data_IF_150828740975
#
_entry.id   IF_150828740975
#
_cell.length_a   1.000
_cell.length_b   1.000
_cell.length_c   1.000
_cell.angle_alpha   90.00
_cell.angle_beta   90.00
_cell.angle_gamma   90.00
#
_symmetry.space_group_name_H-M   'P 1'
#
loop_
_entity.id
_entity.type
_entity.pdbx_description
1 polymer ?
#
# COMPACT_ATOMS: atom_id res chain seq x y z
N UNK A 1 38.27 69.67 -15.10
CA UNK A 1 37.92 68.24 -13.65
C UNK A 1 36.46 68.81 -13.55
N UNK A 2 36.10 67.25 -14.16
CA UNK A 2 34.77 67.18 -13.99
C UNK A 2 34.34 65.87 -13.87
N UNK A 3 34.64 64.74 -13.24
CA UNK A 3 33.76 63.39 -13.27
C UNK A 3 33.01 62.69 -14.16
N UNK A 4 33.04 61.78 -14.24
CA UNK A 4 32.65 60.71 -15.00
C UNK A 4 31.28 59.90 -14.04
N UNK A 5 29.85 60.03 -14.30
CA UNK A 5 29.35 58.99 -13.25
C UNK A 5 28.29 57.61 -14.68
N UNK A 6 29.40 56.09 -14.97
CA UNK A 6 28.50 55.53 -15.35
C UNK A 6 27.44 55.13 -14.32
N UNK A 7 26.05 54.74 -15.26
CA UNK A 7 24.99 54.85 -14.08
C UNK A 7 25.06 53.38 -14.84
N UNK A 8 25.36 52.53 -13.81
CA UNK A 8 24.87 50.57 -14.10
C UNK A 8 23.33 50.99 -13.38
N UNK A 9 22.74 50.54 -14.55
CA UNK A 9 21.52 49.75 -14.61
C UNK A 9 21.16 48.05 -13.85
N UNK A 10 20.80 48.23 -12.29
CA UNK A 10 20.59 46.99 -11.91
C UNK A 10 19.02 46.37 -12.29
N UNK A 11 19.53 45.17 -13.24
CA UNK A 11 18.54 44.34 -13.14
C UNK A 11 17.91 43.56 -11.89
N UNK A 12 17.23 43.77 -11.05
CA UNK A 12 16.67 43.24 -9.93
C UNK A 12 15.55 41.69 -11.10
N UNK A 13 16.64 40.80 -11.17
CA UNK A 13 15.83 39.55 -11.72
C UNK A 13 14.68 39.05 -10.83
N UNK A 14 13.60 38.87 -10.57
CA UNK A 14 12.33 38.37 -9.41
C UNK A 14 12.44 37.44 -9.73
N UNK A 15 13.46 36.20 -9.21
CA UNK A 15 12.95 34.59 -8.98
C UNK A 15 11.72 34.58 -8.12
N UNK A 16 10.73 34.27 -8.94
CA UNK A 16 9.67 33.50 -8.28
C UNK A 16 10.18 32.00 -7.87
N UNK A 17 10.62 31.96 -6.60
CA UNK A 17 10.76 30.03 -6.24
C UNK A 17 9.15 30.08 -6.42
N UNK A 18 8.38 29.68 -7.37
CA UNK A 18 7.50 28.28 -7.20
C UNK A 18 7.93 27.11 -6.22
N UNK A 19 7.52 27.08 -4.75
CA UNK A 19 7.60 26.24 -4.10
C UNK A 19 6.39 25.00 -4.83
N UNK A 20 6.89 24.64 -5.98
CA UNK A 20 6.31 23.08 -5.95
C UNK A 20 6.62 22.34 -4.92
N UNK A 21 5.19 22.26 -4.23
CA UNK A 21 5.52 21.09 -2.87
C UNK A 21 5.43 20.29 -3.80
N UNK A 22 6.43 19.63 -4.08
CA UNK A 22 6.99 18.29 -4.10
C UNK A 22 5.54 17.27 -3.69
N UNK A 23 4.53 17.00 -4.07
CA UNK A 23 3.40 16.04 -3.54
C UNK A 23 4.68 15.12 -2.31
N UNK A 24 4.14 15.35 -1.47
CA UNK A 24 5.08 14.07 -0.27
C UNK A 24 4.61 12.54 -0.89
N UNK A 25 5.25 11.82 -1.03
CA UNK A 25 5.53 10.80 -1.33
C UNK A 25 4.54 9.41 -1.28
N UNK A 26 4.02 10.21 0.15
CA UNK A 26 2.92 9.20 1.02
C UNK A 26 1.53 10.33 1.43
N UNK A 27 1.33 11.17 0.54
CA UNK A 27 -0.35 11.84 0.13
C UNK A 27 -1.28 10.64 -0.71
N UNK A 28 -2.16 10.49 -0.30
CA UNK A 28 -2.96 9.93 -0.97
C UNK A 28 -3.34 8.09 -0.33
N UNK A 29 -3.98 6.97 -1.18
CA UNK A 29 -4.46 5.70 -0.73
C UNK A 29 -4.50 4.98 -1.78
N UNK A 30 -3.42 3.60 -1.90
CA UNK A 30 -2.79 2.46 -2.58
C UNK A 30 -4.08 1.85 -2.68
N UNK A 31 -4.24 0.85 -3.62
CA UNK A 31 -5.22 -0.32 -3.29
C UNK A 31 -4.40 -1.50 -3.82
N UNK A 32 -4.36 -2.75 -3.45
CA UNK A 32 -4.06 -3.89 -4.27
C UNK A 32 -5.09 -4.39 -4.63
N UNK A 33 -4.75 -4.34 -6.52
CA UNK A 33 -5.85 -4.32 -6.96
C UNK A 33 -6.24 -5.99 -7.54
N UNK A 34 -6.29 -7.21 -6.57
CA UNK A 34 -6.41 -8.31 -6.35
C UNK A 34 -6.36 -9.27 -5.34
N UNK A 35 -6.85 -10.60 -4.80
CA UNK A 35 -6.88 -11.64 -4.21
C UNK A 35 -6.59 -13.10 -5.06
N UNK A 36 -6.07 -13.62 -3.99
CA UNK A 36 -5.29 -15.23 -4.37
C UNK A 36 -6.57 -15.68 -5.60
N UNK A 37 -7.35 -15.96 -5.11
CA UNK A 37 -8.48 -16.88 -6.16
C UNK A 37 -9.15 -15.67 -6.73
N UNK A 38 -8.59 -14.79 -7.59
CA UNK A 38 -9.51 -13.97 -8.24
C UNK A 38 -9.89 -14.68 -9.73
N UNK A 39 -10.98 -14.59 -10.20
CA UNK A 39 -11.74 -15.40 -11.20
C UNK A 39 -10.77 -15.58 -12.67
N UNK A 40 -10.71 -17.11 -12.65
CA UNK A 40 -9.59 -17.12 -14.23
C UNK A 40 -9.93 -16.72 -15.15
N UNK A 41 -9.51 -17.34 -16.06
CA UNK A 41 -10.05 -16.96 -17.69
C UNK A 41 -9.30 -15.80 -17.98
N UNK A 42 -8.39 -15.14 -17.85
CA UNK A 42 -7.62 -14.27 -18.72
C UNK A 42 -8.43 -12.79 -18.49
N UNK A 43 -9.46 -12.53 -17.77
CA UNK A 43 -10.14 -11.10 -17.57
C UNK A 43 -9.89 -9.96 -16.93
N UNK A 44 -9.34 -10.47 -15.77
CA UNK A 44 -9.11 -9.79 -14.26
C UNK A 44 -8.80 -8.28 -14.97
N UNK A 45 -7.38 -8.19 -15.66
CA UNK A 45 -7.17 -6.92 -15.91
C UNK A 45 -8.63 -5.94 -16.72
N UNK A 46 -9.38 -6.74 -17.74
CA UNK A 46 -10.80 -5.73 -17.89
C UNK A 46 -11.25 -5.28 -16.80
N UNK A 47 -11.28 -6.42 -15.64
CA UNK A 47 -12.33 -6.12 -14.45
C UNK A 47 -11.61 -5.39 -13.81
N UNK A 48 -10.22 -4.91 -13.10
CA UNK A 48 -9.90 -3.88 -12.87
C UNK A 48 -10.02 -2.27 -13.28
N UNK A 49 -9.74 -2.52 -15.24
CA UNK A 49 -9.48 -1.49 -16.27
C UNK A 49 -11.21 -0.75 -15.87
N UNK A 50 -12.30 -1.76 -15.73
CA UNK A 50 -13.60 -1.12 -15.53
C UNK A 50 -14.04 -0.44 -14.23
N UNK A 51 -13.18 -0.85 -13.21
CA UNK A 51 -13.53 0.40 -12.08
C UNK A 51 -12.22 1.38 -11.74
N UNK A 52 -11.46 1.57 -12.70
CA UNK A 52 -10.58 3.14 -12.85
C UNK A 52 -11.65 4.20 -12.52
N UNK A 53 -12.43 4.27 -12.78
CA UNK A 53 -13.13 5.91 -12.68
C UNK A 53 -13.96 5.45 -11.15
N UNK A 54 -14.78 4.84 -11.11
CA UNK A 54 -15.27 4.47 -9.53
C UNK A 54 -14.35 4.09 -8.31
N UNK A 55 -12.90 4.07 -8.67
CA UNK A 55 -11.65 4.26 -7.38
C UNK A 55 -11.10 5.24 -7.51
N UNK A 56 -10.85 6.12 -8.80
CA UNK A 56 -10.37 7.67 -8.72
C UNK A 56 -11.36 8.72 -8.09
N UNK A 57 -12.43 7.97 -8.22
CA UNK A 57 -13.88 9.23 -7.79
C UNK A 57 -14.53 8.52 -6.89
N UNK A 58 -14.25 7.88 -5.71
CA UNK A 58 -15.24 7.54 -4.89
C UNK A 58 -16.23 8.11 -3.71
N UNK A 59 -15.53 9.33 -3.90
CA UNK A 59 -16.63 10.00 -2.81
C UNK A 59 -16.01 11.89 -3.09
N UNK A 60 -17.42 12.58 -3.74
CA UNK A 60 -16.36 13.94 -4.20
C UNK A 60 -15.30 14.34 -5.06
N UNK A 61 -14.82 13.72 -5.65
CA UNK A 61 -13.83 13.88 -6.42
C UNK A 61 -12.52 13.24 -5.61
N UNK A 62 -12.58 12.18 -4.96
CA UNK A 62 -11.66 11.95 -3.89
C UNK A 62 -11.53 9.97 -4.14
N UNK A 63 -10.07 9.26 -4.01
CA UNK A 63 -10.31 8.40 -4.34
C UNK A 63 -8.78 7.61 -4.42
N UNK A 64 -8.25 6.19 -4.52
CA UNK A 64 -7.03 6.19 -4.77
C UNK A 64 -6.14 7.08 -6.04
N UNK A 65 -4.81 6.80 -5.30
CA UNK A 65 -3.95 7.63 -6.45
C UNK A 65 -2.70 6.37 -6.85
N UNK A 66 -3.04 5.59 -6.05
CA UNK A 66 -2.12 4.02 -7.02
C UNK A 66 -2.86 2.49 -6.90
N UNK A 67 -2.56 1.85 -7.84
CA UNK A 67 -2.94 0.46 -7.54
C UNK A 67 -1.82 -0.23 -8.19
N UNK A 68 -1.58 -1.51 -7.34
CA UNK A 68 -1.23 -2.46 -7.34
C UNK A 68 -1.65 -3.84 -8.11
N UNK A 69 -0.99 -4.23 -9.16
CA UNK A 69 -1.03 -5.15 -10.10
C UNK A 69 -0.86 -6.37 -9.44
N UNK A 70 -1.12 -7.86 -10.04
CA UNK A 70 -0.86 -8.88 -9.74
C UNK A 70 0.76 -9.29 -10.49
N UNK A 71 1.88 -9.74 -10.31
CA UNK A 71 2.62 -10.04 -10.94
C UNK A 71 2.27 -10.41 -12.30
N UNK A 72 2.69 -9.30 -13.19
CA UNK A 72 1.90 -9.46 -14.92
C UNK A 72 2.94 -10.49 -15.68
N UNK A 73 3.80 -11.61 -15.29
CA UNK A 73 4.54 -12.29 -16.33
C UNK A 73 3.71 -13.74 -16.25
N UNK A 74 4.22 -14.70 -17.29
CA UNK A 74 4.17 -15.92 -17.27
C UNK A 74 4.79 -16.87 -16.35
N UNK A 75 4.04 -17.53 -15.30
CA UNK A 75 4.08 -18.27 -14.24
C UNK A 75 4.23 -20.04 -14.98
N UNK A 76 4.88 -20.79 -13.68
CA UNK A 76 4.86 -22.31 -14.41
C UNK A 76 3.45 -22.69 -14.46
N UNK A 77 2.66 -22.55 -14.01
CA UNK A 77 1.55 -22.96 -13.73
C UNK A 77 0.56 -22.51 -15.13
N UNK A 78 0.75 -21.32 -15.94
CA UNK A 78 0.28 -20.77 -16.97
C UNK A 78 -0.79 -20.15 -16.58
N UNK A 79 -2.03 -20.46 -17.15
CA UNK A 79 -3.32 -19.63 -17.03
C UNK A 79 -3.78 -19.73 -15.40
N UNK A 80 -3.44 -20.84 -14.64
CA UNK A 80 -3.69 -20.52 -13.12
C UNK A 80 -2.68 -20.11 -12.45
N UNK A 81 -1.60 -19.76 -12.89
CA UNK A 81 -0.85 -19.14 -11.89
C UNK A 81 -1.01 -17.67 -11.17
N UNK A 82 -0.87 -17.47 -10.28
CA UNK A 82 -1.32 -16.24 -9.33
C UNK A 82 0.45 -15.28 -9.76
N UNK A 83 1.02 -15.63 -9.94
CA UNK A 83 2.21 -14.88 -10.78
C UNK A 83 3.51 -15.03 -9.56
N UNK A 84 3.33 -15.78 -8.99
CA UNK A 84 4.44 -16.11 -7.97
C UNK A 84 5.33 -17.26 -7.68
N UNK A 85 5.25 -17.86 -9.65
CA UNK A 85 6.05 -18.85 -9.97
C UNK A 85 5.88 -18.64 -11.21
N UNK A 86 7.28 -17.34 -11.25
CA UNK A 86 7.48 -17.07 -12.44
C UNK A 86 8.38 -17.56 -13.66
N UNK A 87 8.27 -18.03 -14.49
CA UNK A 87 8.86 -18.62 -15.49
C UNK A 87 9.25 -18.33 -16.74
N UNK A 88 8.26 -16.92 -16.97
CA UNK A 88 8.98 -16.25 -18.57
C UNK A 88 8.75 -14.67 -17.94
N UNK A 89 9.94 -14.14 -17.94
CA UNK A 89 9.78 -12.49 -17.26
C UNK A 89 9.41 -12.03 -18.86
N UNK A 90 9.50 -12.12 -19.90
CA UNK A 90 9.30 -11.61 -21.19
C UNK A 90 7.66 -11.67 -22.01
N UNK A 91 7.21 -12.73 -21.08
CA UNK A 91 5.72 -12.92 -21.51
C UNK A 91 5.36 -12.66 -20.54
N UNK A 92 4.10 -11.76 -20.96
CA UNK A 92 3.38 -10.69 -20.35
C UNK A 92 1.28 -11.65 -20.81
N UNK A 93 2.02 -12.33 -21.13
CA UNK A 93 0.09 -13.37 -21.71
C UNK A 93 0.43 -13.22 -23.12
N UNK A 94 1.40 -13.22 -23.81
CA UNK A 94 2.10 -13.32 -25.67
C UNK A 94 2.03 -14.08 -26.16
N UNK A 95 2.73 -15.32 -25.16
CA UNK A 95 3.36 -16.66 -25.91
C UNK A 95 2.42 -17.92 -25.73
N UNK A 96 2.11 -18.61 -26.41
CA UNK A 96 2.28 -20.13 -25.87
C UNK A 96 2.90 -20.85 -25.27
N UNK A 97 2.78 -20.95 -24.39
CA UNK A 97 3.91 -21.30 -22.95
C UNK A 97 2.99 -22.00 -21.59
N UNK A 98 3.83 -22.63 -21.07
CA UNK A 98 3.11 -23.25 -19.46
C UNK A 98 1.60 -23.68 -19.97
N UNK A 99 0.85 -24.44 -21.02
CA UNK A 99 -0.24 -24.47 -21.19
C UNK A 99 -1.48 -23.46 -21.50
N UNK A 100 -0.70 -22.29 -21.37
CA UNK A 100 -1.51 -20.76 -21.60
C UNK A 100 -0.71 -20.20 -22.94
N UNK A 101 -1.72 -19.18 -23.66
CA UNK A 101 -1.28 -17.55 -24.34
C UNK A 101 -1.10 -16.37 -23.25
N UNK A 102 -2.25 -16.24 -22.55
CA UNK A 102 -2.70 -15.62 -21.39
C UNK A 102 -2.08 -16.03 -20.09
N UNK A 103 -1.60 -15.14 -19.45
CA UNK A 103 -1.76 -15.10 -17.94
C UNK A 103 -2.93 -15.13 -17.48
N UNK A 104 -3.44 -15.82 -15.97
CA UNK A 104 -4.15 -15.70 -15.06
C UNK A 104 -5.19 -14.20 -15.58
N UNK A 105 -4.50 -13.36 -15.72
CA UNK A 105 -5.16 -11.94 -15.30
C UNK A 105 -5.57 -11.90 -16.57
N UNK A 106 -4.29 -11.88 -17.59
CA UNK A 106 -5.07 -11.73 -19.13
C UNK A 106 -3.72 -11.43 -20.31
N UNK A 107 -4.06 -10.78 -21.14
CA UNK A 107 -2.96 -10.76 -22.17
C UNK A 107 -2.31 -9.07 -21.82
N UNK A 108 -1.31 -9.12 -22.72
CA UNK A 108 0.00 -7.84 -22.71
C UNK A 108 -1.27 -6.68 -23.50
N UNK A 109 -2.32 -7.05 -24.15
CA UNK A 109 -2.54 -5.78 -24.80
C UNK A 109 -3.90 -5.31 -23.80
N UNK A 110 -4.45 -6.25 -22.62
CA UNK A 110 -5.64 -5.90 -21.62
C UNK A 110 -4.72 -5.27 -20.58
N UNK A 111 -3.42 -5.95 -20.17
CA UNK A 111 -2.88 -5.04 -19.42
C UNK A 111 -2.35 -3.54 -19.69
N UNK A 112 -1.66 -3.42 -20.57
CA UNK A 112 -1.26 -1.72 -21.23
C UNK A 112 -3.18 -1.31 -21.57
N UNK A 113 -3.76 -1.87 -21.62
CA UNK A 113 -5.14 -0.92 -22.09
C UNK A 113 -5.87 -0.88 -20.70
N UNK A 114 -5.56 -1.72 -19.60
CA UNK A 114 -5.61 -1.19 -17.71
C UNK A 114 -4.83 0.05 -17.12
N UNK A 115 -3.50 -0.44 -17.28
CA UNK A 115 -2.72 0.63 -16.89
C UNK A 115 -3.28 2.18 -17.33
N UNK A 116 -3.17 2.49 -18.90
CA UNK A 116 -3.50 3.11 -19.43
C UNK A 116 -4.84 4.20 -18.87
N UNK A 117 -5.83 2.99 -18.84
CA UNK A 117 -7.28 3.44 -18.07
C UNK A 117 -6.90 3.89 -16.92
N UNK A 118 -6.46 3.39 -16.38
CA UNK A 118 -6.15 3.86 -14.13
C UNK A 118 -5.56 5.39 -14.04
N UNK A 119 -4.45 5.48 -15.47
CA UNK A 119 -3.27 6.58 -15.92
C UNK A 119 -4.09 7.72 -16.09
N UNK A 120 -5.41 7.54 -17.33
CA UNK A 120 -5.79 8.33 -17.75
C UNK A 120 -6.77 9.65 -16.50
N UNK A 121 -7.13 8.20 -15.58
CA UNK A 121 -7.35 8.85 -14.25
C UNK A 121 -6.46 9.65 -13.21
N UNK A 122 -5.09 9.82 -13.49
CA UNK A 122 -4.15 10.22 -12.28
C UNK A 122 -3.69 8.87 -11.34
N UNK A 123 -4.48 7.91 -11.34
CA UNK A 123 -4.34 6.53 -10.75
C UNK A 123 -2.66 5.83 -11.42
N UNK A 124 -1.58 5.64 -10.72
CA UNK A 124 -0.43 5.74 -10.57
C UNK A 124 -0.41 3.53 -10.66
N UNK A 125 0.50 3.16 -11.49
CA UNK A 125 0.67 2.02 -11.54
C UNK A 125 1.59 1.24 -10.82
N UNK A 126 1.62 0.43 -10.25
CA UNK A 126 2.38 -0.81 -9.78
C UNK A 126 2.82 -2.09 -10.00
N UNK A 127 3.13 -2.26 -10.69
CA UNK A 127 3.72 -3.77 -10.60
C UNK A 127 4.44 -5.26 -9.47
N UNK A 128 4.11 -6.06 -9.17
CA UNK A 128 4.79 -6.65 -8.13
C UNK A 128 6.21 -7.73 -9.70
N UNK A 129 7.13 -7.63 -8.59
CA UNK A 129 8.14 -7.90 -8.73
C UNK A 129 8.84 -8.75 -8.22
N UNK A 130 8.47 -10.09 -8.24
CA UNK A 130 9.03 -11.90 -8.20
C UNK A 130 10.32 -11.68 -8.55
N UNK A 131 11.53 -11.77 -7.22
CA UNK A 131 12.78 -10.99 -7.97
C UNK A 131 13.57 -12.67 -7.12
N UNK A 132 13.00 -13.04 -6.14
CA UNK A 132 13.42 -14.40 -5.49
C UNK A 132 14.07 -15.75 -6.03
N UNK A 133 13.25 -16.06 -6.74
CA UNK A 133 13.25 -17.37 -7.89
C UNK A 133 12.75 -17.33 -8.92
N UNK A 134 13.19 -18.68 -9.44
CA UNK A 134 11.85 -18.89 -10.83
C UNK A 134 11.71 -20.35 -10.65
N UNK A 135 10.55 -20.53 -11.30
CA UNK A 135 9.86 -21.88 -11.27
C UNK A 135 9.51 -22.26 -13.05
N UNK A 136 9.82 -23.26 -13.12
CA UNK A 136 9.35 -23.98 -14.44
C UNK A 136 10.62 -24.60 -15.67
N UNK A 137 11.70 -24.56 -15.15
CA UNK A 137 13.14 -24.52 -16.19
C UNK A 137 12.83 -26.16 -16.29
N UNK A 138 13.89 -26.67 -17.34
CA UNK A 138 13.61 -28.01 -17.61
C UNK A 138 14.94 -28.71 -16.75
N UNK A 139 14.87 -30.23 -16.84
CA UNK A 139 15.99 -30.64 -15.78
C UNK A 139 17.06 -30.37 -16.10
N UNK A 140 18.40 -30.26 -15.69
CA UNK A 140 19.94 -30.11 -16.29
C UNK A 140 20.56 -30.84 -15.15
N UNK A 141 21.68 -30.81 -15.58
CA UNK A 141 22.55 -31.39 -14.16
C UNK A 141 23.42 -30.76 -13.65
N UNK A 142 23.69 -29.95 -12.32
CA UNK A 142 24.01 -29.07 -11.46
C UNK A 142 25.50 -29.58 -10.85
N UNK A 143 26.46 -29.23 -11.64
CA UNK A 143 27.72 -30.30 -11.24
C UNK A 143 28.24 -29.58 -9.57
N UNK A 144 27.33 -28.31 -8.84
CA UNK A 144 27.79 -27.59 -7.58
C UNK A 144 26.90 -28.91 -6.69
N UNK A 145 25.53 -29.28 -6.92
CA UNK A 145 24.84 -30.29 -5.72
C UNK A 145 25.18 -31.78 -6.47
N UNK A 146 25.64 -31.90 -7.38
CA UNK A 146 26.20 -33.18 -7.83
C UNK A 146 24.89 -33.97 -8.48
N UNK A 147 23.53 -33.12 -8.51
CA UNK A 147 22.61 -33.73 -8.71
C UNK A 147 21.66 -32.77 -10.10
N UNK A 148 20.36 -33.51 -10.56
CA UNK A 148 19.76 -32.56 -11.30
C UNK A 148 19.12 -31.54 -10.91
N UNK A 149 18.73 -30.45 -11.82
CA UNK A 149 18.17 -28.92 -10.71
C UNK A 149 16.90 -28.92 -11.78
N UNK A 150 16.21 -28.26 -11.52
CA UNK A 150 15.06 -27.30 -12.81
C UNK A 150 15.42 -26.19 -12.84
N UNK A 151 16.12 -26.16 -13.51
CA UNK A 151 17.11 -24.50 -14.25
C UNK A 151 17.55 -24.17 -15.26
N UNK A 152 17.36 -25.40 -16.58
CA UNK A 152 17.14 -25.05 -17.62
C UNK A 152 16.11 -24.33 -18.46
N UNK A 153 16.39 -22.58 -18.38
CA UNK A 153 15.49 -21.68 -18.84
C UNK A 153 15.97 -21.38 -20.46
N UNK A 154 16.74 -22.10 -20.87
CA UNK A 154 16.87 -22.37 -22.57
C UNK A 154 15.25 -22.61 -24.05
N UNK A 155 14.56 -22.97 -22.91
CA UNK A 155 13.20 -23.14 -23.72
C UNK A 155 11.86 -22.23 -23.56
N UNK A 156 12.34 -21.15 -22.58
CA UNK A 156 11.20 -19.92 -22.83
C UNK A 156 10.90 -19.13 -24.02
N UNK A 157 9.66 -19.04 -24.14
CA UNK A 157 9.36 -18.58 -25.49
C UNK A 157 9.70 -17.09 -25.81
N UNK A 158 9.89 -16.20 -25.05
CA UNK A 158 10.19 -14.90 -25.05
C UNK A 158 11.81 -14.95 -25.65
N UNK A 159 12.74 -16.11 -25.21
CA UNK A 159 13.88 -16.13 -25.93
C UNK A 159 14.94 -15.44 -25.47
N UNK A 160 14.54 -14.67 -24.18
CA UNK A 160 14.83 -13.87 -23.31
C UNK A 160 15.09 -14.58 -21.56
N UNK A 161 15.99 -14.14 -20.71
CA UNK A 161 15.97 -14.70 -19.64
C UNK A 161 16.88 -16.01 -19.80
N UNK A 162 17.27 -16.46 -20.81
CA UNK A 162 18.11 -18.24 -20.96
C UNK A 162 18.29 -18.22 -20.03
N UNK A 163 18.35 -18.32 -18.73
CA UNK A 163 19.53 -19.24 -17.65
C UNK A 163 19.41 -20.40 -17.30
N UNK A 164 20.78 -20.90 -16.55
CA UNK A 164 20.98 -22.32 -16.12
C UNK A 164 21.45 -22.25 -14.96
N UNK A 165 21.62 -23.63 -14.42
CA UNK A 165 22.16 -24.17 -12.70
C UNK A 165 22.91 -22.75 -12.60
N UNK A 166 24.08 -22.11 -13.34
CA UNK A 166 24.91 -21.06 -12.52
C UNK A 166 24.74 -19.85 -12.35
N UNK A 167 23.50 -19.55 -12.71
CA UNK A 167 22.37 -18.28 -12.30
C UNK A 167 21.78 -18.91 -10.98
N UNK A 168 21.62 -19.57 -10.65
CA UNK A 168 20.80 -19.95 -9.41
C UNK A 168 21.77 -20.46 -8.17
N UNK A 169 21.53 -20.37 -6.96
CA UNK A 169 21.98 -21.10 -5.63
C UNK A 169 22.17 -22.41 -5.84
N UNK A 170 22.83 -23.64 -5.32
CA UNK A 170 24.42 -23.17 -5.42
C UNK A 170 24.91 -22.71 -6.69
N UNK A 171 25.82 -22.14 -6.54
CA UNK A 171 26.23 -21.97 -8.04
C UNK A 171 28.06 -21.43 -7.32
N UNK A 172 29.17 -21.11 -8.17
CA UNK A 172 30.64 -20.69 -8.10
C UNK A 172 30.46 -19.77 -7.07
N UNK A 173 29.69 -18.87 -7.39
CA UNK A 173 29.83 -17.34 -6.30
C UNK A 173 28.79 -17.43 -5.06
N UNK A 174 27.68 -18.51 -5.33
CA UNK A 174 26.53 -17.85 -4.24
C UNK A 174 26.67 -19.35 -3.57
N UNK A 175 26.43 -19.69 -2.11
CA UNK A 175 26.54 -20.62 -1.50
C UNK A 175 24.84 -20.97 -1.24
N UNK A 176 24.42 -21.06 0.23
CA UNK A 176 23.02 -21.55 0.34
C UNK A 176 22.51 -20.34 -0.19
N UNK A 177 21.20 -20.37 -0.20
CA UNK A 177 19.61 -19.65 -0.52
C UNK A 177 19.88 -18.72 0.86
N UNK A 178 19.03 -17.16 0.37
CA UNK A 178 18.92 -16.21 1.68
C UNK A 178 17.73 -16.45 1.96
N UNK A 179 16.78 -17.31 1.19
CA UNK A 179 15.81 -17.52 1.57
C UNK A 179 14.89 -18.40 0.45
N UNK A 180 14.53 -19.38 0.97
CA UNK A 180 14.10 -20.66 -0.08
C UNK A 180 12.14 -20.58 -0.19
N UNK A 181 11.40 -20.78 -1.20
CA UNK A 181 10.36 -20.67 -1.67
C UNK A 181 9.35 -21.53 -2.63
N UNK A 182 8.86 -22.61 -1.91
CA UNK A 182 8.66 -23.48 -2.83
C UNK A 182 9.30 -24.48 -3.21
N UNK A 183 10.66 -24.95 -3.04
CA UNK A 183 11.70 -25.54 -3.65
C UNK A 183 12.39 -25.06 -4.84
N UNK A 184 11.36 -23.88 -5.29
CA UNK A 184 11.81 -23.46 -6.68
C UNK A 184 13.50 -22.97 -6.81
N UNK A 185 14.11 -22.90 -7.77
CA UNK A 185 15.59 -22.39 -7.75
C UNK A 185 15.59 -20.90 -7.41
N UNK A 186 16.42 -20.54 -6.46
CA UNK A 186 16.95 -19.38 -6.03
C UNK A 186 17.42 -18.37 -6.85
N UNK A 187 17.17 -17.50 -7.12
CA UNK A 187 18.29 -16.49 -8.00
C UNK A 187 19.59 -16.07 -7.42
N UNK A 188 20.34 -16.16 -7.95
CA UNK A 188 21.90 -15.69 -7.75
C UNK A 188 22.30 -14.43 -8.59
N UNK A 189 22.01 -13.50 -7.96
CA UNK A 189 22.20 -11.95 -8.31
C UNK A 189 23.87 -11.80 -8.53
N UNK A 190 24.62 -12.72 -8.46
CA UNK A 190 26.26 -12.18 -8.29
C UNK A 190 27.02 -13.15 -9.10
N UNK A 191 26.18 -13.94 -9.68
CA UNK A 191 26.49 -14.69 -11.00
C UNK A 191 25.87 -14.90 -12.52
N UNK A 192 25.77 -14.91 -13.35
CA UNK A 192 25.89 -15.10 -14.74
C UNK A 192 25.20 -13.42 -14.66
N UNK A 193 23.95 -13.75 -15.62
CA UNK A 193 23.48 -12.43 -16.66
C UNK A 193 22.03 -12.07 -15.76
N UNK A 194 21.74 -12.87 -14.99
CA UNK A 194 20.77 -12.50 -14.01
C UNK A 194 20.23 -11.36 -13.40
N UNK A 195 20.94 -10.32 -13.00
CA UNK A 195 21.54 -9.28 -12.00
C UNK A 195 21.46 -8.19 -13.36
N UNK A 196 22.02 -8.47 -14.62
CA UNK A 196 21.43 -7.25 -15.67
C UNK A 196 20.08 -7.27 -16.42
N UNK A 197 19.99 -8.77 -16.46
CA UNK A 197 18.45 -8.94 -17.18
C UNK A 197 17.74 -8.62 -16.17
N UNK A 198 17.94 -8.57 -15.04
CA UNK A 198 16.59 -8.19 -14.35
C UNK A 198 16.54 -6.55 -14.76
N UNK A 199 17.52 -6.20 -14.28
CA UNK A 199 17.13 -4.59 -14.19
C UNK A 199 16.83 -3.94 -16.06
N UNK A 200 17.26 -4.80 -16.86
CA UNK A 200 16.91 -4.22 -17.98
C UNK A 200 14.84 -4.91 -18.19
N UNK A 201 14.29 -6.13 -17.57
CA UNK A 201 13.59 -6.85 -17.54
C UNK A 201 12.33 -5.58 -16.85
N UNK A 202 13.22 -4.80 -15.64
CA UNK A 202 11.95 -3.44 -14.87
C UNK A 202 12.09 -2.59 -15.85
N UNK A 203 12.85 -1.85 -16.66
CA UNK A 203 13.03 -1.34 -17.31
C UNK A 203 12.27 -1.23 -18.98
N UNK A 204 12.76 -2.30 -18.95
CA UNK A 204 11.14 -2.93 -20.34
C UNK A 204 9.67 -2.65 -20.05
N UNK A 205 9.36 -3.39 -18.38
CA UNK A 205 7.86 -3.19 -18.00
C UNK A 205 7.71 -1.56 -17.86
N UNK A 206 8.26 -0.64 -17.71
CA UNK A 206 8.35 0.90 -17.18
C UNK A 206 7.93 1.48 -19.36
N UNK A 207 8.18 1.05 -19.90
CA UNK A 207 7.81 1.49 -21.51
C UNK A 207 6.37 1.28 -21.73
N UNK A 208 5.92 2.09 -22.18
CA UNK A 208 4.55 2.25 -22.83
C UNK A 208 4.56 1.24 -23.68
N UNK A 209 5.20 0.93 -24.63
CA UNK A 209 5.62 0.33 -25.59
C UNK A 209 4.77 -1.28 -25.29
N UNK A 210 5.54 -1.75 -23.83
CA UNK A 210 5.15 -3.00 -22.83
C UNK A 210 4.19 -3.12 -22.05
N UNK A 211 4.27 -2.25 -21.22
CA UNK A 211 3.15 -2.30 -20.16
C UNK A 211 3.13 -1.12 -19.54
N UNK A 212 4.09 -0.31 -19.29
CA UNK A 212 4.03 1.50 -18.83
C UNK A 212 3.81 1.01 -17.29
N UNK A 213 4.22 0.71 -16.72
CA UNK A 213 4.13 0.70 -15.22
C UNK A 213 5.12 1.79 -13.96
N UNK A 214 4.77 2.42 -13.15
CA UNK A 214 5.07 4.07 -12.59
C UNK A 214 6.28 3.40 -11.43
N UNK A 215 5.85 2.14 -10.98
CA UNK A 215 6.67 1.94 -9.04
C UNK A 215 6.22 0.13 -9.22
N UNK A 216 7.10 -0.14 -7.93
CA UNK A 216 7.53 -1.53 -7.54
C UNK A 216 6.76 -1.54 -6.44
N UNK A 217 6.12 -3.14 -5.73
CA UNK A 217 5.93 -3.96 -5.08
C UNK A 217 7.25 -5.18 -5.25
N UNK A 218 7.98 -5.23 -3.95
CA UNK A 218 8.93 -6.21 -4.24
C UNK A 218 8.50 -7.51 -3.39
N UNK A 219 8.52 -8.42 -4.09
CA UNK A 219 7.88 -9.95 -3.46
C UNK A 219 8.97 -10.57 -2.74
N UNK A 220 8.38 -11.01 -1.26
CA UNK A 220 9.69 -12.06 -0.68
C UNK A 220 10.86 -11.30 -0.50
N UNK A 221 11.03 -10.17 0.33
CA UNK A 221 12.52 -9.28 0.16
C UNK A 221 13.20 -10.27 1.27
N UNK A 222 12.57 -11.03 1.97
CA UNK A 222 13.29 -11.74 2.85
C UNK A 222 14.62 -12.64 2.68
N UNK A 223 14.06 -13.57 1.20
CA UNK A 223 14.39 -14.20 0.28
C UNK A 223 15.75 -13.37 -0.77
N UNK A 224 15.79 -12.16 -0.15
CA UNK A 224 16.76 -11.15 -1.41
C UNK A 224 17.37 -10.12 -0.35
N UNK A 225 18.99 -10.51 -0.81
CA UNK A 225 19.60 -9.73 -0.59
C UNK A 225 19.60 -7.87 -0.34
N UNK A 226 19.22 -7.25 0.00
CA UNK A 226 18.33 -5.62 0.06
C UNK A 226 19.32 -5.10 -0.61
N UNK A 227 20.47 -5.35 -1.21
CA UNK A 227 21.64 -4.19 -2.28
C UNK A 227 20.90 -4.53 -3.63
N UNK A 228 20.55 -6.11 -3.64
CA UNK A 228 19.97 -6.14 -5.12
C UNK A 228 18.64 -5.27 -5.15
N UNK A 229 17.70 -5.15 -4.10
CA UNK A 229 16.81 -4.33 -3.88
C UNK A 229 17.04 -2.78 -4.38
N UNK A 230 18.27 -2.27 -3.75
CA UNK A 230 18.52 -0.92 -4.21
C UNK A 230 18.74 -1.01 -5.26
N UNK A 231 19.96 -1.84 -5.89
CA UNK A 231 20.10 -1.75 -7.39
C UNK A 231 19.30 -1.29 -8.29
N UNK A 232 18.17 -2.94 -8.42
CA UNK A 232 16.85 -2.50 -9.17
C UNK A 232 16.26 -1.79 -8.76
N UNK A 233 16.02 -0.60 -7.92
CA UNK A 233 15.56 0.52 -7.88
C UNK A 233 16.56 2.01 -8.30
N UNK A 234 17.47 1.75 -8.29
CA UNK A 234 18.41 2.29 -8.86
C UNK A 234 18.10 2.92 -10.42
N UNK A 235 19.02 1.51 -10.62
CA UNK A 235 18.59 1.22 -11.99
C UNK A 235 17.58 1.57 -12.89
N UNK A 236 16.00 1.62 -12.03
CA UNK A 236 15.14 2.21 -12.90
C UNK A 236 14.31 3.21 -12.68
N UNK A 237 15.58 4.17 -12.36
CA UNK A 237 15.43 5.77 -11.84
C UNK A 237 14.68 6.15 -10.37
N UNK A 238 15.00 5.37 -9.41
CA UNK A 238 14.36 5.11 -7.97
C UNK A 238 12.83 5.77 -7.99
N UNK A 239 12.02 4.78 -8.79
CA UNK A 239 10.44 4.79 -8.42
C UNK A 239 10.21 4.73 -6.74
N UNK A 240 9.04 5.05 -6.51
CA UNK A 240 7.74 4.77 -5.80
C UNK A 240 8.39 3.23 -5.52
N UNK A 241 8.54 2.68 -4.23
CA UNK A 241 8.73 1.02 -4.03
C UNK A 241 7.76 0.51 -2.79
N UNK A 242 7.65 -0.36 -2.43
CA UNK A 242 7.28 -1.33 -0.92
C UNK A 242 7.76 -2.25 -1.28
N UNK A 243 8.60 -2.76 0.11
CA UNK A 243 8.87 -4.26 -0.25
C UNK A 243 8.14 -5.07 1.09
N UNK A 244 7.77 -6.39 0.44
CA UNK A 244 6.73 -6.92 1.25
C UNK A 244 8.68 -8.14 2.45
N UNK A 245 8.63 -7.37 3.44
CA UNK A 245 9.45 -7.64 4.49
C UNK A 245 8.37 -8.25 5.22
N UNK A 246 8.41 -9.21 5.53
CA UNK A 246 7.07 -10.24 6.21
C UNK A 246 7.90 -10.23 7.89
N UNK A 247 7.93 -8.83 8.49
CA UNK A 247 8.18 -9.34 9.74
C UNK A 247 7.51 -8.10 10.92
N UNK A 248 6.92 -8.51 12.31
CA UNK A 248 6.71 -7.44 13.07
C UNK A 248 7.91 -6.62 13.76
N UNK A 249 9.15 -6.67 13.98
CA UNK A 249 10.30 -6.73 14.37
C UNK A 249 10.61 -4.75 13.18
N UNK A 250 9.90 -3.41 13.68
CA UNK A 250 9.95 -2.63 13.26
C UNK A 250 11.32 -2.11 13.10
N UNK A 251 12.40 -1.91 13.80
CA UNK A 251 13.79 -2.01 14.08
C UNK A 251 14.27 -2.77 12.41
N UNK A 252 13.95 -3.72 12.90
CA UNK A 252 14.37 -4.69 11.09
C UNK A 252 13.54 -4.12 9.68
N UNK A 253 12.43 -3.57 9.74
CA UNK A 253 11.58 -2.83 8.59
C UNK A 253 12.63 -1.60 8.63
N UNK A 254 12.96 -1.07 9.42
CA UNK A 254 13.76 0.48 9.59
C UNK A 254 15.17 0.62 8.97
N UNK A 255 15.92 -1.15 9.08
CA UNK A 255 17.28 -0.89 8.41
C UNK A 255 17.02 -1.55 7.42
N UNK A 256 15.81 -2.13 6.93
CA UNK A 256 15.88 -2.73 5.24
C UNK A 256 15.19 -1.52 4.74
N UNK A 257 14.83 -0.64 4.73
CA UNK A 257 14.23 0.76 4.64
C UNK A 257 15.38 1.59 4.30
N UNK A 258 16.06 1.29 4.88
CA UNK A 258 17.53 2.01 5.43
C UNK A 258 18.65 1.59 4.33
N UNK A 259 18.16 0.38 4.34
CA UNK A 259 19.77 -0.33 3.48
C UNK A 259 19.18 -0.05 1.91
N UNK A 260 17.87 -0.41 1.52
CA UNK A 260 17.24 -0.31 0.04
C UNK A 260 16.36 1.40 -0.49
N UNK A 261 16.60 1.95 0.25
CA UNK A 261 15.65 3.30 0.18
C UNK A 261 13.85 3.32 -0.14
N UNK A 262 14.03 1.66 -0.37
CA UNK A 262 12.19 1.72 -0.34
C UNK A 262 11.43 2.61 0.56
N UNK A 263 10.26 1.50 0.97
CA UNK A 263 9.30 1.58 1.79
C UNK A 263 8.85 -0.01 2.29
N UNK A 264 8.27 -0.50 3.54
CA UNK A 264 7.93 -1.60 4.06
C UNK A 264 6.29 -1.50 3.81
N UNK A 265 5.62 -2.77 3.81
CA UNK A 265 4.46 -3.31 4.20
C UNK A 265 4.27 -3.09 6.04
N UNK A 266 3.44 -2.79 6.54
CA UNK A 266 3.44 -2.20 7.80
C UNK A 266 3.15 -4.03 8.48
N UNK A 267 3.27 -4.89 8.87
CA UNK A 267 3.17 -6.12 9.31
C UNK A 267 2.90 -5.96 10.66
N UNK A 268 3.91 -4.94 11.16
CA UNK A 268 3.98 -4.42 12.84
C UNK A 268 2.47 -4.53 13.35
N UNK A 269 2.37 -3.31 12.78
CA UNK A 269 1.08 -2.74 12.49
C UNK A 269 -0.63 -3.41 12.12
N UNK A 270 -0.21 -4.44 11.47
CA UNK A 270 -1.19 -4.89 11.15
C UNK A 270 -1.42 -6.34 12.12
N UNK A 271 -0.64 -6.84 12.57
CA UNK A 271 -0.83 -7.53 13.55
C UNK A 271 -1.51 -7.77 15.04
N UNK A 272 -0.29 -6.45 15.20
CA UNK A 272 -1.39 -5.00 16.10
C UNK A 272 -3.08 -5.04 16.28
N UNK A 273 -3.43 -4.71 14.72
CA UNK A 273 -4.46 -4.19 14.48
C UNK A 273 -5.56 -5.99 14.74
N UNK A 274 -4.47 -6.80 14.42
CA UNK A 274 -5.40 -7.83 14.20
C UNK A 274 -5.79 -8.82 15.67
N UNK A 275 -4.67 -8.98 16.21
CA UNK A 275 -5.18 -8.79 17.56
C UNK A 275 -5.70 -8.32 18.76
N UNK A 276 -6.03 -6.73 18.47
CA UNK A 276 -7.18 -5.87 18.73
C UNK A 276 -8.42 -6.19 18.25
N UNK A 277 -8.39 -5.96 16.91
CA UNK A 277 -9.78 -6.31 16.17
C UNK A 277 -10.51 -7.61 16.32
N UNK A 278 -9.55 -8.72 16.45
CA UNK A 278 -10.62 -10.46 16.60
C UNK A 278 -10.37 -10.58 17.87
N UNK A 279 -9.86 -9.65 19.36
CA UNK A 279 -10.36 -10.30 20.74
C UNK A 279 -11.75 -10.09 20.85
N UNK A 280 -12.69 -10.93 20.80
CA UNK A 280 -14.01 -11.45 21.06
C UNK A 280 -14.62 -10.68 22.34
N UNK A 281 -13.78 -10.31 23.02
CA UNK A 281 -13.97 -9.82 24.49
C UNK A 281 -14.14 -8.07 24.42
N UNK A 282 -13.28 -7.73 23.06
CA UNK A 282 -12.88 -6.17 23.63
C UNK A 282 -11.47 -6.25 24.34
N UNK A 283 -11.29 -5.13 24.84
CA UNK A 283 -9.74 -4.81 24.95
C UNK A 283 -8.25 -5.19 24.63
N UNK A 284 -7.90 -5.00 23.42
CA UNK A 284 -6.98 -5.65 22.76
C UNK A 284 -5.47 -4.73 23.00
N UNK A 285 -5.92 -3.41 23.70
CA UNK A 285 -4.87 -2.55 24.41
C UNK A 285 -4.86 -1.64 22.77
N UNK A 286 -6.02 -0.82 22.66
CA UNK A 286 -5.38 0.22 21.66
C UNK A 286 -4.43 1.12 22.03
N UNK A 287 -3.45 1.76 22.56
CA UNK A 287 -2.60 2.32 22.82
C UNK A 287 -1.22 1.49 22.04
N UNK A 288 -1.47 0.13 21.37
CA UNK A 288 0.37 -0.46 20.84
C UNK A 288 0.00 -0.16 19.43
N UNK A 289 -1.14 0.61 19.00
CA UNK A 289 -0.78 0.91 17.97
C UNK A 289 0.07 2.29 17.69
N UNK A 290 0.38 3.12 18.90
CA UNK A 290 1.17 3.81 18.87
C UNK A 290 2.37 3.78 19.45
N UNK A 291 2.50 2.34 19.48
CA UNK A 291 3.49 2.11 20.34
C UNK A 291 4.77 1.51 18.94
N UNK A 292 5.98 2.48 18.73
CA UNK A 292 6.75 2.43 17.66
C UNK A 292 7.69 1.08 17.76
N UNK A 293 7.49 0.18 18.32
CA UNK A 293 8.34 -1.24 18.46
C UNK A 293 6.62 -2.04 17.83
N UNK A 294 5.37 -1.71 17.93
CA UNK A 294 3.96 -2.55 17.44
C UNK A 294 3.72 -1.87 16.12
N UNK A 295 4.24 -1.00 15.96
CA UNK A 295 3.69 -0.25 14.55
C UNK A 295 4.63 0.30 13.87
N UNK A 296 5.09 0.21 12.97
CA UNK A 296 5.90 0.80 11.78
C UNK A 296 5.47 2.28 11.14
N UNK A 297 4.46 2.67 11.23
CA UNK A 297 3.73 3.85 11.08
C UNK A 297 3.64 4.64 12.13
N UNK A 298 3.53 4.40 13.29
CA UNK A 298 4.00 4.79 14.32
C UNK A 298 5.65 5.30 14.47
N UNK A 299 6.72 4.60 13.84
CA UNK A 299 7.65 4.78 14.00
C UNK A 299 8.89 5.51 13.01
N UNK A 300 8.01 5.27 12.11
CA UNK A 300 8.46 5.83 10.87
C UNK A 300 7.24 5.75 9.57
N UNK A 301 6.23 6.78 9.51
CA UNK A 301 5.35 6.77 8.93
C UNK A 301 5.68 7.39 7.58
N UNK A 302 7.24 7.38 7.06
CA UNK A 302 7.33 8.21 5.68
C UNK A 302 7.90 7.35 4.99
N UNK A 303 7.94 5.80 5.60
CA UNK A 303 8.41 4.39 5.27
C UNK A 303 7.26 3.41 4.94
N UNK A 304 6.19 3.67 6.05
CA UNK A 304 4.92 2.69 6.37
C UNK A 304 4.15 2.42 5.52
N UNK A 305 4.07 1.41 5.16
CA UNK A 305 2.84 1.17 4.05
C UNK A 305 2.04 -0.09 4.94
N UNK A 306 0.95 0.91 5.31
CA UNK A 306 -0.52 -0.03 6.44
C UNK A 306 -1.01 -0.73 5.66
N UNK A 307 -1.52 -2.01 5.72
CA UNK A 307 -2.86 -2.29 5.43
C UNK A 307 -3.39 -3.23 6.13
N UNK A 308 -4.66 -3.50 6.09
CA UNK A 308 -5.59 -4.22 6.76
C UNK A 308 -5.66 -6.00 6.48
N UNK A 309 -5.76 -6.34 5.32
CA UNK A 309 -5.93 -7.61 4.89
C UNK A 309 -4.83 -7.01 3.10
N UNK A 310 -4.25 -8.88 3.05
CA UNK A 310 -3.63 -8.92 1.66
C UNK A 310 -3.92 -9.97 1.32
N UNK A 311 -3.53 -10.42 -0.15
CA UNK A 311 -3.78 -11.98 -0.44
C UNK A 311 -3.58 -12.92 0.13
N UNK A 312 -2.19 -12.90 0.97
CA UNK A 312 -2.08 -13.71 2.05
C UNK A 312 -2.36 -14.02 3.54
N UNK A 313 -2.93 -12.52 3.94
CA UNK A 313 -3.17 -12.42 5.64
C UNK A 313 -4.36 -12.12 5.65
N UNK A 314 -5.95 -12.28 4.66
CA UNK A 314 -7.13 -11.66 5.28
C UNK A 314 -7.41 -12.22 6.53
N UNK A 315 -7.12 -12.04 7.84
CA UNK A 315 -7.31 -12.44 9.44
C UNK A 315 -8.32 -11.84 9.71
N UNK A 316 -8.24 -10.18 9.81
CA UNK A 316 -9.33 -9.38 10.57
C UNK A 316 -10.61 -9.40 10.29
N UNK A 317 -10.73 -10.24 10.94
CA UNK A 317 -12.71 -10.77 10.42
C UNK A 317 -13.55 -10.05 11.23
N UNK A 318 -13.22 -9.75 12.11
CA UNK A 318 -14.22 -9.22 13.12
C UNK A 318 -14.73 -7.65 12.95
N UNK A 319 -13.43 -6.84 13.44
CA UNK A 319 -13.60 -5.38 13.93
C UNK A 319 -12.92 -4.71 12.63
N UNK A 320 -13.27 -4.80 11.45
CA UNK A 320 -12.24 -4.49 10.08
C UNK A 320 -12.47 -3.52 9.94
N UNK A 321 -13.95 -3.04 9.84
CA UNK A 321 -13.94 -1.49 9.39
C UNK A 321 -12.96 -0.47 11.23
N UNK A 322 -12.96 -0.88 12.27
CA UNK A 322 -11.99 -0.11 13.09
C UNK A 322 -10.46 -0.28 12.16
N UNK A 323 -9.84 -1.44 11.66
CA UNK A 323 -8.79 -1.37 11.08
C UNK A 323 -8.50 -1.03 10.35
N UNK A 324 -9.98 -0.38 9.32
CA UNK A 324 -9.73 0.99 8.07
C UNK A 324 -9.95 2.09 9.05
N UNK A 325 -10.26 2.50 9.49
CA UNK A 325 -10.69 3.64 10.07
C UNK A 325 -8.88 4.33 10.42
N UNK A 326 -8.28 2.70 11.37
CA UNK A 326 -7.13 3.40 11.86
C UNK A 326 -6.12 4.03 10.56
N UNK A 327 -5.60 2.70 9.98
CA UNK A 327 -4.90 2.72 8.72
C UNK A 327 -5.64 3.78 7.62
N UNK A 328 -6.52 4.78 7.30
CA UNK A 328 -6.97 5.84 6.39
C UNK A 328 -6.82 7.33 7.18
N UNK A 329 -7.10 7.29 8.42
CA UNK A 329 -7.11 8.41 9.54
C UNK A 329 -5.59 8.79 10.20
N UNK A 330 -4.86 7.46 10.19
CA UNK A 330 -3.54 7.85 10.95
C UNK A 330 -2.53 7.72 9.82
N UNK A 331 -1.24 8.23 10.13
CA UNK A 331 0.08 8.69 9.30
C UNK A 331 0.29 7.35 8.52
N UNK A 332 1.13 7.53 7.89
CA UNK A 332 1.87 6.04 7.12
C UNK A 332 1.21 6.29 5.65
N UNK A 333 0.95 5.54 4.56
CA UNK A 333 0.64 5.06 3.17
C UNK A 333 -0.89 4.03 3.31
N UNK A 334 -2.09 4.05 3.56
CA UNK A 334 -2.92 2.98 3.10
C UNK A 334 -2.95 2.31 2.17
N UNK A 335 -2.93 1.24 2.35
CA UNK A 335 -3.05 0.28 1.26
C UNK A 335 -4.49 -0.85 1.40
N UNK A 336 -5.51 -0.33 0.48
CA UNK A 336 -7.06 -0.98 0.57
C UNK A 336 -6.97 -2.37 -0.04
N UNK A 337 -7.51 -3.38 0.33
CA UNK A 337 -7.57 -4.63 -0.07
C UNK A 337 -9.09 -4.69 -1.01
N UNK A 338 -8.82 -5.24 -2.43
CA UNK A 338 -9.75 -5.51 -3.32
C UNK A 338 -11.11 -6.18 -2.65
N UNK A 339 -10.70 -7.35 -2.10
CA UNK A 339 -11.79 -7.92 -1.41
C UNK A 339 -12.44 -7.88 -1.03
N UNK A 340 -12.08 -7.08 -0.06
CA UNK A 340 -12.59 -6.36 1.32
C UNK A 340 -13.46 -5.19 0.51
N UNK A 341 -13.01 -4.54 -0.55
CA UNK A 341 -13.62 -2.98 -0.75
C UNK A 341 -14.81 -3.60 -2.02
N UNK A 342 -14.68 -4.30 -2.69
CA UNK A 342 -15.91 -5.34 -3.34
C UNK A 342 -16.52 -6.15 -3.39
N UNK A 343 -15.88 -7.25 -2.72
CA UNK A 343 -16.61 -8.39 -2.43
C UNK A 343 -16.77 -8.55 -1.09
N UNK A 344 -16.48 -7.93 -0.07
CA UNK A 344 -17.04 -7.98 0.85
C UNK A 344 -18.09 -6.70 1.73
N UNK A 345 -17.98 -6.18 0.53
CA UNK A 345 -19.04 -4.75 0.57
C UNK A 345 -18.55 -3.64 1.45
N UNK A 346 -17.57 -3.70 1.83
CA UNK A 346 -16.82 -2.78 3.21
C UNK A 346 -16.57 -1.36 2.20
N UNK A 347 -16.48 -1.47 0.80
CA UNK A 347 -16.83 0.13 0.33
C UNK A 347 -18.19 1.30 1.15
N UNK A 348 -18.93 0.18 1.16
CA UNK A 348 -20.40 1.02 1.10
C UNK A 348 -20.98 1.00 2.76
N UNK A 349 -20.48 -0.56 3.51
CA UNK A 349 -20.57 -0.98 4.53
C UNK A 349 -20.06 -0.53 5.71
N UNK A 350 -20.62 -0.52 7.12
CA UNK A 350 -19.92 -0.28 8.41
C UNK A 350 -20.52 -1.15 9.43
N UNK A 351 -20.09 -2.35 9.36
CA UNK A 351 -20.99 -3.01 10.65
C UNK A 351 -22.01 -3.73 10.50
N UNK A 352 -22.54 -4.75 10.99
CA UNK A 352 -23.59 -5.80 10.95
C UNK A 352 -24.19 -5.66 9.62
N UNK A 353 -23.60 -5.02 8.55
CA UNK A 353 -24.49 -5.04 6.82
C UNK A 353 -25.23 -3.81 7.23
N UNK A 354 -25.02 -3.09 7.47
CA UNK A 354 -26.02 -1.66 7.55
C UNK A 354 -25.20 -0.91 6.83
N UNK A 355 -25.90 0.04 5.69
CA UNK A 355 -25.60 1.02 4.92
C UNK A 355 -25.96 2.55 5.11
N UNK A 356 -25.18 2.80 5.49
CA UNK A 356 -25.54 4.53 6.22
C UNK A 356 -24.94 5.77 5.71
N UNK A 357 -24.98 6.65 5.29
CA UNK A 357 -24.37 7.99 5.14
C UNK A 357 -23.31 8.04 6.42
N UNK A 358 -22.17 8.32 5.93
CA UNK A 358 -20.68 8.34 6.98
C UNK A 358 -20.30 6.96 6.97
N UNK A 359 -20.70 5.84 6.43
CA UNK A 359 -20.19 4.20 6.39
C UNK A 359 -18.92 3.77 5.53
N UNK A 360 -18.03 2.81 5.71
CA UNK A 360 -17.23 2.33 4.45
C UNK A 360 -16.02 3.18 4.37
N UNK A 361 -15.21 2.51 3.83
CA UNK A 361 -13.77 2.74 3.32
C UNK A 361 -14.15 3.90 2.67
N UNK A 362 -14.65 3.85 1.58
CA UNK A 362 -14.71 5.40 0.91
C UNK A 362 -15.18 6.43 1.46
N UNK A 363 -15.71 6.72 2.52
CA UNK A 363 -15.75 8.02 3.06
C UNK A 363 -14.74 8.04 3.96
N UNK A 364 -13.48 6.69 4.94
CA UNK A 364 -12.79 7.23 5.52
C UNK A 364 -11.99 7.40 4.53
N UNK A 365 -11.57 7.27 3.01
CA UNK A 365 -10.47 7.86 2.27
C UNK A 365 -11.10 9.10 1.70
N UNK A 366 -12.61 9.61 1.53
CA UNK A 366 -12.67 11.02 1.80
C UNK A 366 -12.55 11.82 2.60
N UNK A 367 -12.47 11.36 4.59
CA UNK A 367 -11.95 11.71 5.39
C UNK A 367 -10.30 11.96 5.53
N UNK A 368 -9.75 10.83 4.90
CA UNK A 368 -8.41 11.43 4.50
C UNK A 368 -7.96 12.40 3.79
N UNK A 369 -7.86 12.33 2.56
CA UNK A 369 -8.37 13.12 1.34
C UNK A 369 -8.59 14.85 1.54
N UNK A 370 -9.83 14.81 1.39
CA UNK A 370 -10.80 16.35 1.77
C UNK A 370 -10.18 16.83 3.09
N UNK A 371 -10.24 16.24 4.32
CA UNK A 371 -10.25 17.17 5.31
C UNK A 371 -8.76 17.13 5.96
N UNK A 372 -7.80 16.43 5.63
CA UNK A 372 -6.28 15.99 5.91
C UNK A 372 -5.56 16.13 4.50
N UNK A 373 -6.07 17.04 3.48
CA UNK A 373 -5.09 16.78 2.51
C UNK A 373 -4.63 15.55 2.01
N UNK A 374 -4.50 14.11 2.13
CA UNK A 374 -4.11 13.26 1.91
C UNK A 374 -3.41 12.97 2.48
N UNK A 375 -2.88 13.41 3.85
CA UNK A 375 -1.83 13.27 4.84
C UNK A 375 -1.73 13.99 5.88
N UNK A 376 -2.14 13.47 6.55
CA UNK A 376 -2.08 13.30 7.82
C UNK A 376 -1.57 14.23 8.88
N UNK A 377 -1.52 14.78 9.61
CA UNK A 377 -0.37 15.66 10.37
C UNK A 377 -1.07 15.14 12.27
N UNK A 378 -0.29 14.40 12.74
CA UNK A 378 -0.98 13.34 13.79
C UNK A 378 -0.81 14.38 15.07
N UNK A 379 -1.80 14.05 15.58
CA UNK A 379 -1.93 14.84 17.12
C UNK A 379 -1.99 13.81 18.39
N UNK A 380 -1.48 13.48 19.14
CA UNK A 380 -2.46 12.18 19.80
C UNK A 380 -2.75 13.41 20.81
N UNK A 381 -4.12 12.86 21.51
CA UNK A 381 -4.92 13.55 22.36
C UNK A 381 -5.33 12.81 23.36
N UNK A 382 -5.88 10.91 23.00
CA UNK A 382 -5.55 10.30 24.68
C UNK A 382 -5.33 8.88 23.84
N UNK A 383 -4.47 8.44 24.88
CA UNK A 383 -3.53 7.03 24.76
C UNK A 383 -3.71 6.32 25.92
N UNK A 384 -4.39 6.34 27.20
CA UNK A 384 -4.14 6.14 28.23
C UNK A 384 -4.87 5.19 28.96
N UNK A 385 -6.22 4.95 28.21
CA UNK A 385 -7.30 3.72 28.03
C UNK A 385 -7.15 2.63 27.20
N UNK A 386 -7.54 1.31 27.86
CA UNK A 386 -6.95 0.12 26.96
C UNK A 386 -8.08 0.42 25.70
N UNK A 387 -9.01 0.76 26.01
CA UNK A 387 -10.37 0.07 24.98
C UNK A 387 -10.51 1.77 23.88
N UNK A 388 -10.14 2.97 24.50
CA UNK A 388 -10.21 3.65 23.59
C UNK A 388 -9.24 4.49 23.52
N UNK A 389 -8.99 5.08 22.26
CA UNK A 389 -7.85 6.12 21.70
C UNK A 389 -8.57 7.34 20.93
N UNK A 390 -7.95 8.15 21.25
CA UNK A 390 -8.09 9.76 20.64
C UNK A 390 -7.00 10.48 19.69
N UNK A 391 -7.21 10.35 18.55
CA UNK A 391 -6.26 11.53 18.19
C UNK A 391 -6.80 12.44 17.06
N UNK A 392 -6.25 13.22 16.85
CA UNK A 392 -6.27 14.32 15.39
C UNK A 392 -4.96 14.25 14.08
N UNK A 393 -5.95 15.19 13.25
CA UNK A 393 -4.90 15.42 12.09
C UNK A 393 -5.19 17.04 12.34
N UNK A 394 -4.27 17.85 12.36
CA UNK A 394 -4.20 19.24 12.03
C UNK A 394 -4.58 19.42 10.63
N UNK A 395 -5.58 20.56 10.71
CA UNK A 395 -5.43 21.25 8.98
C UNK A 395 -4.79 21.64 8.59
N UNK A 396 -4.62 22.02 7.37
CA UNK A 396 -4.17 22.79 6.09
C UNK A 396 -4.64 24.14 5.57
N UNK A 397 -6.23 24.10 5.76
CA UNK A 397 -6.81 25.05 5.21
C UNK A 397 -8.27 25.13 6.13
N UNK A 398 -9.16 25.99 5.98
CA UNK A 398 -10.52 26.07 6.13
C UNK A 398 -11.35 25.20 5.22
N UNK A 399 -10.60 24.71 4.07
CA UNK A 399 -11.21 23.59 3.34
C UNK A 399 -10.41 22.08 3.59
N UNK A 400 -9.36 22.18 4.20
CA UNK A 400 -8.80 20.56 4.95
C UNK A 400 -8.37 21.00 6.43
N UNK A 401 -10.07 21.00 7.16
CA UNK A 401 -9.49 22.02 8.56
C UNK A 401 -9.06 20.48 9.81
N UNK A 402 -8.47 19.87 8.81
CA UNK A 402 -8.38 18.11 10.02
C UNK A 402 -9.49 17.38 9.97
N UNK A 403 -9.11 16.76 11.58
CA UNK A 403 -10.62 16.05 12.29
C UNK A 403 -10.02 15.68 13.26
N UNK A 404 -10.52 15.16 13.99
CA UNK A 404 -10.55 14.18 15.30
C UNK A 404 -11.20 12.59 15.13
N UNK A 405 -10.25 11.50 15.43
CA UNK A 405 -10.55 10.24 15.24
C UNK A 405 -10.58 9.68 17.01
N UNK A 406 -11.77 8.66 16.88
CA UNK A 406 -11.86 8.21 18.37
C UNK A 406 -12.13 6.49 17.85
N UNK A 407 -11.38 6.01 18.38
CA UNK A 407 -11.21 4.84 17.99
C UNK A 407 -12.01 4.11 19.58
N UNK A 408 -12.69 2.63 19.32
CA UNK A 408 -13.33 1.93 20.89
C UNK A 408 -13.82 0.49 20.54
N UNK A 409 -12.79 -0.14 21.50
CA UNK A 409 -12.73 -1.42 21.24
C UNK A 409 -13.54 -2.36 22.03
N UNK A 410 -14.10 -1.41 23.15
CA UNK A 410 -14.77 -1.79 23.92
C UNK A 410 -16.04 -2.72 23.91
N UNK A 411 -16.60 -3.79 24.14
CA UNK A 411 -17.22 -4.63 23.76
C UNK A 411 -18.67 -4.27 23.37
N UNK A 412 -18.89 -3.73 24.46
CA UNK A 412 -20.93 -2.84 24.37
C UNK A 412 -21.14 -1.79 25.04
N UNK A 413 -19.98 -0.53 25.54
CA UNK A 413 -20.07 0.75 25.89
C UNK A 413 -19.87 1.78 24.71
N UNK A 414 -20.65 3.17 24.85
CA UNK A 414 -20.03 3.81 24.63
C UNK A 414 -18.82 4.31 25.12
N UNK A 415 -17.58 4.63 24.40
CA UNK A 415 -16.41 5.48 24.84
C UNK A 415 -16.11 7.04 24.50
N UNK A 416 -15.58 7.47 24.93
CA UNK A 416 -15.08 9.09 25.04
C UNK A 416 -14.55 10.03 25.73
N UNK A 417 -14.35 11.31 25.21
CA UNK A 417 -13.68 11.90 26.85
C UNK A 417 -13.42 13.46 26.29
N UNK A 418 -13.48 14.24 26.92
CA UNK A 418 -13.10 15.59 26.81
C UNK A 418 -11.59 15.50 26.61
N UNK A 419 -11.15 16.38 25.30
CA UNK A 419 -9.81 16.47 24.92
C UNK A 419 -9.72 17.70 24.68
N UNK A 420 -8.86 18.34 24.29
CA UNK A 420 -8.07 19.58 24.23
C UNK A 420 -6.87 19.41 22.45
N UNK A 421 -7.68 19.49 21.42
CA UNK A 421 -7.03 19.64 20.78
C UNK A 421 -6.30 21.50 20.29
N UNK A 422 -4.85 21.19 19.43
CA UNK A 422 -4.32 22.34 19.06
C UNK A 422 -4.42 22.80 17.62
N UNK A 423 -5.26 21.59 17.13
CA UNK A 423 -5.45 22.15 15.77
C UNK A 423 -6.71 23.31 15.64
N UNK A 424 -6.33 24.58 14.77
CA UNK A 424 -7.20 26.23 15.17
C UNK A 424 -7.71 25.97 14.22
N UNK A 425 -8.03 25.36 13.27
CA UNK A 425 -9.42 25.17 12.05
C UNK A 425 -10.90 24.37 12.78
N UNK A 426 -9.98 23.71 14.11
CA UNK A 426 -11.95 23.21 14.74
C UNK A 426 -12.42 24.13 16.13
N UNK A 427 -11.46 25.01 16.20
CA UNK A 427 -12.08 25.88 17.59
C UNK A 427 -12.77 27.17 17.09
N UNK A 428 -14.17 27.11 18.00
CA UNK A 428 -14.85 27.86 17.55
C UNK A 428 -16.11 27.01 16.71
N UNK A 429 -16.51 25.89 16.74
CA UNK A 429 -17.11 25.09 15.34
C UNK A 429 -17.94 24.35 16.08
N UNK A 430 -18.96 24.34 15.25
CA UNK A 430 -19.39 22.32 15.51
C UNK A 430 -18.73 21.58 14.85
N UNK A 431 -18.94 19.92 15.04
CA UNK A 431 -18.01 19.65 14.77
C UNK A 431 -19.44 18.37 14.51
N UNK A 432 -18.88 17.73 13.25
CA UNK A 432 -19.58 16.86 12.76
C UNK A 432 -19.36 15.58 12.75
N UNK A 433 -19.68 14.10 13.06
CA UNK A 433 -18.78 12.82 12.62
C UNK A 433 -19.32 12.70 11.03
N UNK A 434 -18.43 12.40 10.27
CA UNK A 434 -18.47 12.15 8.53
C UNK A 434 -18.05 11.20 8.23
N UNK A 435 -17.53 9.97 9.27
CA UNK A 435 -17.10 8.80 9.08
C UNK A 435 -17.71 8.09 10.21
N UNK A 436 -18.45 7.09 10.47
CA UNK A 436 -18.28 6.42 11.55
C UNK A 436 -18.74 4.90 12.24
N UNK A 437 -18.75 3.90 12.14
CA UNK A 437 -19.55 2.43 12.18
C UNK A 437 -19.19 1.66 13.64
N UNK A 438 -19.78 0.95 13.99
CA UNK A 438 -20.08 -0.27 14.73
C UNK A 438 -20.59 -1.58 14.07
N UNK A 439 -19.56 -2.96 14.94
CA UNK A 439 -20.18 -3.98 14.75
C UNK A 439 -21.48 -4.51 15.37
N UNK A 440 -21.62 -3.92 16.44
CA UNK A 440 -22.64 -4.37 17.96
C UNK A 440 -23.92 -3.75 16.96
N UNK A 441 -24.65 -5.18 17.45
CA UNK A 441 -26.37 -4.85 16.99
C UNK A 441 -26.52 -3.88 17.12
N UNK A 442 -27.41 -2.59 16.59
CA UNK A 442 -28.24 -1.46 16.86
C UNK A 442 -27.45 0.01 17.32
N UNK A 443 -26.08 -0.57 17.80
CA UNK A 443 -24.96 0.71 18.00
C UNK A 443 -24.42 1.17 16.84
N UNK A 444 -24.32 1.03 15.43
CA UNK A 444 -24.13 2.02 13.94
C UNK A 444 -25.22 2.80 13.90
N UNK A 445 -25.11 4.19 14.68
CA UNK A 445 -25.52 5.24 14.74
C UNK A 445 -24.76 6.20 14.63
N UNK A 446 -24.81 7.41 14.03
CA UNK A 446 -24.04 8.73 13.68
C UNK A 446 -23.79 9.11 15.02
N UNK A 447 -23.08 9.00 15.42
CA UNK A 447 -22.70 10.31 16.98
C UNK A 447 -23.22 11.91 16.67
N UNK A 448 -23.49 12.66 17.82
CA UNK A 448 -24.01 13.66 17.75
C UNK A 448 -23.39 14.60 17.44
N UNK A 449 -23.38 15.91 16.84
CA UNK A 449 -22.50 17.01 16.74
C UNK A 449 -22.29 17.43 17.83
N UNK A 450 -20.32 17.70 18.05
CA UNK A 450 -19.99 18.08 19.09
C UNK A 450 -19.30 19.95 19.04
N UNK A 451 -19.40 20.35 20.04
CA UNK A 451 -19.06 21.81 19.98
C UNK A 451 -17.42 21.48 20.59
N UNK A 452 -16.33 22.73 19.61
CA UNK A 452 -14.83 22.89 19.96
C UNK A 452 -15.47 24.24 20.65
N UNK A 453 -14.51 24.45 21.66
CA UNK A 453 -14.27 25.61 22.43
C UNK A 453 -13.24 26.74 21.84
N UNK A 454 -13.27 27.80 22.48
CA UNK A 454 -12.34 28.88 21.60
C UNK A 454 -10.77 28.58 22.02
N UNK A 455 -11.04 27.43 23.28
CA UNK A 455 -9.53 26.73 23.60
C UNK A 455 -8.57 25.34 23.03
N UNK A 456 -9.70 25.11 22.45
CA UNK A 456 -9.85 23.45 21.62
C UNK A 456 -9.93 22.27 22.39
N UNK A 457 -11.10 22.33 23.68
CA UNK A 457 -11.80 21.67 24.27
C UNK A 457 -12.98 21.18 23.77
N UNK A 458 -13.43 19.87 23.39
CA UNK A 458 -14.35 19.09 22.68
C UNK A 458 -14.53 17.64 23.71
N UNK A 459 -15.76 17.25 23.46
CA UNK A 459 -15.87 15.66 24.07
C UNK A 459 -16.42 14.92 22.85
N UNK A 460 -15.47 13.85 22.62
CA UNK A 460 -16.22 13.15 21.26
C UNK A 460 -16.74 11.70 21.63
N UNK A 461 -16.83 11.32 21.08
CA UNK A 461 -17.60 9.66 21.52
C UNK A 461 -17.39 8.65 19.87
N UNK A 462 -16.91 7.36 19.75
CA UNK A 462 -17.41 6.50 19.20
C UNK A 462 -18.29 4.84 20.19
N UNK A 463 -19.21 4.26 19.11
CA UNK A 463 -20.29 3.47 19.72
C UNK A 463 -18.74 2.24 20.02
N UNK A 464 -19.44 1.55 20.39
CA UNK A 464 -18.52 0.08 20.76
C UNK A 464 -18.08 -0.39 19.53
N UNK A 465 -17.19 -1.38 19.67
CA UNK A 465 -16.33 -1.63 18.97
C UNK A 465 -16.32 -1.18 17.63
N UNK A 466 -15.62 0.13 17.60
CA UNK A 466 -16.57 1.27 16.36
C UNK A 466 -15.33 2.53 16.43
N UNK A 467 -15.83 3.37 15.89
CA UNK A 467 -14.89 4.72 15.60
C UNK A 467 -16.09 5.74 15.34
N UNK A 468 -15.54 6.60 15.16
CA UNK A 468 -16.04 8.27 14.98
C UNK A 468 -15.05 9.15 13.88
N UNK A 469 -15.26 9.87 12.98
CA UNK A 469 -14.38 10.70 12.87
C UNK A 469 -14.89 11.91 12.87
N UNK A 470 -14.81 12.94 13.14
CA UNK A 470 -15.47 14.36 13.43
C UNK A 470 -14.62 15.44 12.66
N UNK A 471 -15.10 16.15 12.20
CA UNK A 471 -14.75 17.77 11.25
C UNK A 471 -15.25 19.08 11.58
N UNK A 472 -14.99 19.76 11.24
CA UNK A 472 -16.38 21.38 11.19
C UNK A 472 -17.42 20.90 10.43
N UNK A 473 -18.53 21.02 10.47
CA UNK A 473 -19.73 20.77 10.24
C UNK A 473 -19.98 21.64 8.87
N UNK A 474 -20.72 21.32 7.97
CA UNK A 474 -21.40 22.03 6.73
C UNK A 474 -19.69 21.94 5.80
N UNK A 475 -18.83 21.34 5.53
CA UNK A 475 -18.12 20.87 4.65
C UNK A 475 -18.85 20.35 3.47
#
# INVERSE_FOLDING_TARGET
MRVSRKVSRIVVLLVLISMLCSPSVLAGVMMQGFYWDVPGGGNWYNTMKSKAYELRYMVDGYGIDRIWFPPPSKGQSGGYSMGYDPADYYDLGQYNQYGSTETRFGSQAELKSAIAQFKSYGISCMADIVLNHRSGGASEYNPRTGSNTWTDFSGVKSGKCTWHWDSFHPNSYCGGDPGSFGGFPDICYRAGSAYNDMKDWMNWLKSSSNAGFDSWRFDYVKGIESWVVKDMRAATGNPFSVGELWDSNTNLLADWCNATGASAFDFALYYTLRDICNNPNGGGYLPNVFDHSKSFAARWPMRAVTFVANHDTDEIYRDKMMAYAFILTYQGYPCIFWKDYFDYGLKDGGGAGTRQWGNGIRQLVWCREKLANGSPNIEILKSDDGDCIIYGSYGYSSSAPGYIVVINDHPSEWKGYWVKTNNSYLKNKMLKAYAFSSTVHNQNVQPQNKYCDANGNVEVWAPPRGYAVYSVDGL
#
